data_IF_735639741574
#
_entry.id   IF_735639741574
#
_cell.length_a   1.000
_cell.length_b   1.000
_cell.length_c   1.000
_cell.angle_alpha   90.00
_cell.angle_beta   90.00
_cell.angle_gamma   90.00
#
_symmetry.space_group_name_H-M   'P 1'
#
loop_
_entity.id
_entity.type
_entity.pdbx_description
1 polymer ?
#
# COMPACT_ATOMS: atom_id res chain seq x y z
N UNK A 1 18.57 -25.83 -5.59
CA UNK A 1 17.32 -25.17 -6.09
C UNK A 1 16.42 -24.09 -4.98
N UNK A 2 16.54 -23.35 -4.87
CA UNK A 2 15.91 -22.32 -3.95
C UNK A 2 14.42 -22.31 -4.83
N UNK A 3 13.68 -22.93 -3.49
CA UNK A 3 12.07 -23.14 -3.66
C UNK A 3 11.71 -21.35 -3.42
N UNK A 4 11.41 -20.45 -4.13
CA UNK A 4 10.60 -19.01 -3.94
C UNK A 4 9.32 -19.23 -3.88
N UNK A 5 8.97 -19.35 -2.49
CA UNK A 5 7.71 -19.54 -1.92
C UNK A 5 7.05 -18.42 -2.06
N UNK A 6 6.23 -18.31 -2.93
CA UNK A 6 5.39 -16.55 -3.17
C UNK A 6 4.27 -16.84 -1.94
N UNK A 7 4.23 -16.10 -1.00
CA UNK A 7 3.35 -15.60 -0.06
C UNK A 7 2.66 -14.91 -1.11
N UNK A 8 1.50 -14.76 -1.47
CA UNK A 8 0.31 -14.35 -2.11
C UNK A 8 -0.93 -13.59 -0.97
N UNK A 9 -1.17 -12.87 -0.60
CA UNK A 9 -1.99 -11.81 0.66
C UNK A 9 -2.82 -11.08 -0.60
N UNK A 10 -4.26 -10.96 -0.86
CA UNK A 10 -5.02 -10.50 -1.31
C UNK A 10 -6.37 -9.75 0.13
N UNK A 11 -6.52 -8.51 -0.34
CA UNK A 11 -7.14 -7.93 0.58
C UNK A 11 -8.59 -7.43 -0.20
N UNK A 12 -9.62 -7.30 0.51
CA UNK A 12 -10.83 -6.92 -0.24
C UNK A 12 -11.22 -5.40 -0.01
N UNK A 13 -10.79 -4.42 -0.64
CA UNK A 13 -11.54 -3.11 -0.32
C UNK A 13 -12.92 -2.67 -0.52
N UNK A 14 -13.64 -1.84 0.65
CA UNK A 14 -14.83 -1.53 0.27
C UNK A 14 -14.80 -1.21 -1.04
N UNK A 15 -15.87 -1.05 -1.88
CA UNK A 15 -16.24 0.06 -2.75
C UNK A 15 -16.50 1.07 -2.86
N UNK A 16 -16.01 1.81 -1.54
CA UNK A 16 -16.03 3.12 -1.74
C UNK A 16 -14.35 3.70 -1.92
N UNK A 17 -13.20 2.38 -1.17
CA UNK A 17 -12.27 2.66 -1.82
C UNK A 17 -11.42 2.34 -3.22
N UNK A 18 -12.26 1.45 -3.79
CA UNK A 18 -12.10 1.20 -5.05
C UNK A 18 -12.30 2.32 -6.02
N UNK A 19 -13.92 3.11 -5.96
CA UNK A 19 -13.63 4.67 -6.50
C UNK A 19 -12.72 5.71 -6.31
N UNK A 20 -12.85 6.01 -4.90
CA UNK A 20 -11.55 6.97 -4.65
C UNK A 20 -10.24 6.74 -5.15
N UNK A 21 -9.60 5.47 -5.02
CA UNK A 21 -8.22 4.93 -5.66
C UNK A 21 -8.40 5.63 -6.95
N UNK A 22 -9.41 4.74 -7.44
CA UNK A 22 -9.53 5.35 -9.21
C UNK A 22 -9.39 6.49 -9.47
N UNK A 23 -9.35 7.50 -8.80
CA UNK A 23 -9.64 9.03 -9.07
C UNK A 23 -8.37 9.72 -8.57
N UNK A 24 -7.80 9.78 -7.51
CA UNK A 24 -6.90 10.46 -6.94
C UNK A 24 -5.76 9.47 -6.47
N UNK A 25 -5.44 8.32 -6.43
CA UNK A 25 -4.30 7.37 -6.26
C UNK A 25 -3.56 7.34 -7.78
N UNK A 26 -2.77 7.47 -7.72
CA UNK A 26 -1.23 7.20 -8.82
C UNK A 26 -1.49 6.02 -8.71
N UNK A 27 -0.44 5.66 -7.85
CA UNK A 27 0.24 4.21 -7.34
C UNK A 27 -0.08 3.85 -5.69
N UNK A 28 -0.16 2.46 -5.50
CA UNK A 28 -0.08 2.11 -4.28
C UNK A 28 1.79 0.66 -4.73
N UNK A 29 2.33 0.85 -4.17
CA UNK A 29 3.94 0.79 -4.06
C UNK A 29 4.04 -0.24 -2.65
N UNK A 30 4.96 -1.47 -2.25
CA UNK A 30 5.59 -1.80 -1.45
C UNK A 30 6.53 -2.36 -1.66
N UNK A 31 7.85 -2.37 -0.13
CA UNK A 31 9.15 -3.24 -0.20
C UNK A 31 9.17 -3.96 1.03
N UNK A 32 9.78 -4.86 0.93
CA UNK A 32 10.29 -6.03 1.89
C UNK A 32 11.43 -5.64 2.17
N UNK A 33 11.94 -4.88 3.51
CA UNK A 33 13.43 -4.46 3.52
C UNK A 33 13.82 -5.25 4.58
N UNK A 34 15.45 -5.59 4.37
CA UNK A 34 16.08 -6.33 4.85
C UNK A 34 16.03 -6.70 5.95
N UNK A 35 15.63 -5.91 6.79
CA UNK A 35 15.12 -6.09 8.00
C UNK A 35 13.58 -6.96 7.91
N UNK A 36 13.07 -7.54 7.03
CA UNK A 36 11.85 -7.76 7.50
C UNK A 36 10.62 -7.35 7.57
N UNK A 37 10.82 -5.91 7.57
CA UNK A 37 9.36 -4.87 8.43
C UNK A 37 9.07 -4.37 6.24
N UNK A 38 7.90 -4.03 6.37
CA UNK A 38 7.44 -4.09 5.23
C UNK A 38 7.19 -2.33 5.18
N UNK A 39 7.24 -1.60 4.11
CA UNK A 39 7.47 0.19 3.87
C UNK A 39 6.44 -0.29 2.49
N UNK A 40 5.17 0.58 3.30
CA UNK A 40 4.35 0.93 1.92
C UNK A 40 4.04 2.56 1.72
N UNK A 41 4.33 2.88 0.34
CA UNK A 41 4.15 3.94 -0.62
C UNK A 41 2.48 3.71 -1.35
N UNK A 42 2.63 5.10 -0.50
CA UNK A 42 1.23 6.05 -1.76
C UNK A 42 1.58 6.73 -1.84
N UNK A 43 0.89 7.16 -3.33
CA UNK A 43 1.30 8.59 -4.39
C UNK A 43 0.02 8.56 -5.29
N UNK A 44 0.04 10.34 -4.45
CA UNK A 44 -1.58 10.81 -5.03
C UNK A 44 -1.26 12.30 -5.72
N UNK A 45 -2.46 12.76 -6.26
CA UNK A 45 -2.38 13.76 -6.95
C UNK A 45 -3.19 14.64 -5.94
N UNK A 46 -3.38 14.77 -4.91
CA UNK A 46 -3.67 15.62 -3.84
C UNK A 46 -4.01 15.06 -2.58
N UNK A 47 -3.89 15.51 -1.20
CA UNK A 47 -3.96 15.21 -0.12
C UNK A 47 -5.40 15.98 0.60
N UNK A 48 -6.20 14.84 0.89
CA UNK A 48 -7.49 15.29 1.72
C UNK A 48 -7.44 14.36 3.03
N UNK A 49 -8.46 14.69 3.69
CA UNK A 49 -8.42 14.35 4.93
C UNK A 49 -9.46 12.91 4.86
N UNK A 50 -10.02 12.68 3.92
CA UNK A 50 -10.50 11.58 2.83
C UNK A 50 -9.78 10.39 2.41
N UNK A 51 -8.69 10.65 2.18
CA UNK A 51 -7.79 10.24 1.35
C UNK A 51 -6.83 9.63 2.54
N UNK A 52 -6.44 10.38 3.80
CA UNK A 52 -5.78 10.27 4.87
C UNK A 52 -6.87 8.92 5.37
N UNK A 53 -7.82 8.95 5.81
CA UNK A 53 -8.90 7.99 6.25
C UNK A 53 -8.86 6.41 5.46
N UNK A 54 -8.53 6.75 3.91
CA UNK A 54 -8.90 5.77 2.55
C UNK A 54 -7.31 4.86 3.02
N UNK A 55 -5.93 5.70 3.42
CA UNK A 55 -4.61 5.01 3.76
C UNK A 55 -5.12 4.30 5.00
N UNK A 56 -5.37 4.86 6.09
CA UNK A 56 -5.06 4.40 7.56
C UNK A 56 -6.10 3.00 7.20
N UNK A 57 -7.39 2.42 7.07
CA UNK A 57 -8.21 1.47 6.57
C UNK A 57 -7.08 0.61 5.49
N UNK A 58 -6.81 0.74 4.82
CA UNK A 58 -5.60 -0.09 3.94
C UNK A 58 -5.17 -0.46 4.85
N UNK A 59 -4.11 0.54 5.48
CA UNK A 59 -3.21 0.08 6.68
C UNK A 59 -3.49 -0.80 7.44
N UNK A 60 -4.65 -0.53 7.80
CA UNK A 60 -5.27 -1.26 9.02
C UNK A 60 -5.73 -2.68 8.62
N UNK A 61 -6.22 -2.71 7.14
CA UNK A 61 -6.37 -3.91 6.74
C UNK A 61 -5.38 -4.88 6.15
N UNK A 62 -4.02 -4.41 5.92
CA UNK A 62 -2.71 -5.09 5.72
C UNK A 62 -2.19 -5.41 6.73
N UNK A 63 -2.00 -4.92 7.92
CA UNK A 63 -1.71 -5.30 8.87
C UNK A 63 -2.22 -6.06 10.22
N UNK A 64 -3.85 -5.87 9.87
CA UNK A 64 -4.29 -7.47 10.54
C UNK A 64 -3.89 -8.89 9.86
N UNK A 65 -3.17 -9.21 8.79
CA UNK A 65 -3.15 -9.90 7.93
C UNK A 65 -1.35 -10.60 8.40
N UNK A 66 -0.89 -9.50 9.04
CA UNK A 66 0.41 -9.73 9.67
C UNK A 66 0.39 -10.87 10.52
N UNK A 67 1.00 -11.60 10.92
CA UNK A 67 1.65 -12.39 12.31
C UNK A 67 2.31 -11.09 13.36
N UNK A 68 2.86 -10.52 12.99
CA UNK A 68 3.32 -9.47 13.71
C UNK A 68 3.64 -8.26 13.28
N UNK A 69 3.85 -6.79 13.99
CA UNK A 69 3.93 -5.56 13.95
C UNK A 69 5.23 -4.98 12.89
N UNK A 70 5.21 -5.64 11.60
CA UNK A 70 5.78 -5.32 10.75
C UNK A 70 5.76 -4.24 9.79
N UNK A 71 4.72 -3.66 9.76
CA UNK A 71 4.33 -2.71 8.55
C UNK A 71 4.66 -1.07 9.18
N UNK A 72 5.48 -0.47 8.32
CA UNK A 72 5.60 0.61 8.69
C UNK A 72 4.82 1.67 8.72
N UNK A 73 4.73 3.02 9.24
CA UNK A 73 4.14 3.81 8.91
C UNK A 73 4.45 4.40 6.90
N UNK A 74 3.18 4.14 6.51
CA UNK A 74 3.29 4.90 4.97
C UNK A 74 3.98 5.92 4.77
N UNK A 75 4.40 5.88 3.40
CA UNK A 75 5.34 7.10 3.10
C UNK A 75 4.00 7.61 1.85
N UNK A 76 3.73 8.99 1.50
CA UNK A 76 2.99 9.27 1.16
C UNK A 76 3.56 10.41 0.26
N UNK A 77 3.44 10.70 -0.97
CA UNK A 77 4.07 11.28 -1.59
C UNK A 77 2.74 11.84 -2.65
N UNK A 78 3.25 12.95 -3.33
CA UNK A 78 2.28 14.11 -4.72
C UNK A 78 3.12 13.94 -6.03
N UNK A 79 2.12 13.88 -6.83
CA UNK A 79 3.28 13.53 -8.25
C UNK A 79 3.27 12.71 -8.78
N UNK A 80 4.37 12.77 -9.83
CA UNK A 80 4.82 12.02 -10.71
C UNK A 80 6.15 11.83 -9.56
N UNK A 81 5.99 10.28 -9.22
CA UNK A 81 7.12 9.98 -8.25
C UNK A 81 7.11 8.20 -8.53
N UNK A 82 8.31 7.47 -8.52
CA UNK A 82 8.73 6.25 -8.71
C UNK A 82 8.24 5.53 -7.50
N UNK A 83 7.54 4.35 -7.82
CA UNK A 83 6.67 3.35 -6.91
C UNK A 83 8.38 2.64 -6.57
N UNK A 84 7.77 2.04 -4.82
CA UNK A 84 8.70 1.13 -4.15
C UNK A 84 8.70 0.27 -5.43
N UNK A 85 9.62 -1.03 -4.84
CA UNK A 85 10.27 -2.37 -5.79
C UNK A 85 8.76 -3.00 -6.31
N UNK A 86 8.32 -3.30 -5.88
CA UNK A 86 6.57 -4.09 -5.46
C UNK A 86 5.77 -3.28 -6.15
N UNK A 87 4.74 -3.58 -6.75
CA UNK A 87 3.90 -2.71 -7.59
C UNK A 87 2.26 -3.62 -7.28
N UNK A 88 1.34 -2.53 -6.25
CA UNK A 88 -0.14 -3.31 -5.74
C UNK A 88 -0.75 -2.79 -7.25
N UNK A 89 -0.68 -1.34 -7.26
CA UNK A 89 -1.68 -0.56 -7.90
C UNK A 89 -1.07 0.83 -8.65
N UNK A 90 -1.50 0.47 -9.96
CA UNK A 90 -0.94 1.69 -10.78
C UNK A 90 -1.94 1.94 -11.74
N UNK A 91 -2.07 3.63 -11.81
CA UNK A 91 -3.29 4.69 -12.78
C UNK A 91 -2.69 4.91 -14.11
#
# INVERSE_FOLDING_TARGET
MISLEVKYQSCNLCDAMHRNINDNFKSISFEVLSTGEIQIKFTLDKITDRELEYIDDIITEFEAQQDWNCVLKPIIEFGDCHPLVNLVYLK
#
